data_IF_313103275699
#
_entry.id   IF_313103275699
#
_cell.length_a   1.000
_cell.length_b   1.000
_cell.length_c   1.000
_cell.angle_alpha   90.00
_cell.angle_beta   90.00
_cell.angle_gamma   90.00
#
_symmetry.space_group_name_H-M   'P 1'
#
loop_
_entity.id
_entity.type
_entity.pdbx_description
1 polymer ?
#
# COMPACT_ATOMS: atom_id res chain seq x y z
N UNK A 1 11.97 -38.40 0.36
CA UNK A 1 10.80 -37.76 -0.13
C UNK A 1 11.16 -37.29 -1.07
N UNK A 2 10.67 -37.42 -2.50
CA UNK A 2 11.14 -36.75 -3.90
C UNK A 2 10.32 -35.89 -4.15
N UNK A 3 11.24 -34.19 -4.34
CA UNK A 3 10.20 -33.21 -4.79
C UNK A 3 10.18 -33.48 -6.10
N UNK A 4 9.00 -33.11 -6.88
CA UNK A 4 8.62 -33.42 -8.34
C UNK A 4 8.73 -31.72 -9.16
N UNK A 5 8.21 -30.94 -8.20
CA UNK A 5 8.02 -29.55 -8.30
C UNK A 5 8.80 -28.44 -7.55
N UNK A 6 9.75 -28.50 -7.50
CA UNK A 6 10.16 -27.36 -6.73
C UNK A 6 10.25 -26.01 -6.93
N UNK A 7 9.64 -25.69 -8.07
CA UNK A 7 8.84 -24.24 -8.54
C UNK A 7 7.59 -23.96 -7.89
N UNK A 8 6.97 -25.06 -7.40
CA UNK A 8 5.35 -24.51 -7.00
C UNK A 8 5.72 -23.77 -5.67
N UNK A 9 4.57 -22.82 -5.47
CA UNK A 9 5.22 -21.86 -4.30
C UNK A 9 4.72 -22.55 -2.75
N UNK A 10 4.56 -23.75 -2.83
CA UNK A 10 4.87 -24.45 -1.62
C UNK A 10 5.75 -25.00 -1.21
N UNK A 11 6.85 -24.54 -2.56
CA UNK A 11 8.41 -25.21 -2.06
C UNK A 11 8.94 -24.25 -2.43
N UNK A 12 8.99 -23.12 -3.37
CA UNK A 12 9.91 -22.17 -3.81
C UNK A 12 10.56 -21.72 -2.47
N UNK A 13 10.55 -21.38 -1.58
CA UNK A 13 10.91 -20.26 -0.38
C UNK A 13 12.29 -21.58 0.34
N UNK A 14 11.48 -22.79 0.43
CA UNK A 14 12.74 -23.61 0.47
C UNK A 14 13.98 -24.08 -0.26
N UNK A 15 13.35 -24.06 -1.78
CA UNK A 15 13.83 -24.04 -3.03
C UNK A 15 14.74 -22.51 -3.01
N UNK A 16 14.48 -21.41 -2.54
CA UNK A 16 15.30 -20.56 -2.27
C UNK A 16 16.47 -20.02 -1.17
N UNK A 17 16.38 -21.34 -0.17
CA UNK A 17 17.35 -21.88 0.64
C UNK A 17 18.21 -22.56 0.33
N UNK A 18 17.86 -23.69 -0.53
CA UNK A 18 18.45 -24.56 -1.22
C UNK A 18 18.42 -26.07 0.38
N UNK A 19 16.93 -25.60 1.03
CA UNK A 19 17.01 -26.57 1.79
C UNK A 19 15.83 -27.94 1.43
N UNK A 20 15.34 -27.43 0.19
CA UNK A 20 14.86 -28.57 -0.35
C UNK A 20 15.56 -30.10 -0.18
N UNK A 21 16.86 -30.18 -0.14
CA UNK A 21 17.76 -31.65 -0.17
C UNK A 21 17.24 -32.04 1.24
N UNK A 22 17.41 -30.77 2.82
CA UNK A 22 16.89 -31.40 4.02
C UNK A 22 15.15 -31.85 3.72
N UNK A 23 14.54 -31.37 3.83
CA UNK A 23 13.08 -31.44 3.29
C UNK A 23 13.11 -33.05 2.91
N UNK A 24 13.85 -33.56 1.94
CA UNK A 24 14.18 -35.11 1.29
C UNK A 24 14.10 -35.79 2.31
N UNK A 25 15.21 -35.69 3.06
CA UNK A 25 15.75 -36.28 4.13
C UNK A 25 14.71 -36.79 5.41
N UNK A 26 13.77 -36.34 5.38
CA UNK A 26 12.25 -36.75 6.43
C UNK A 26 11.73 -38.16 5.86
N UNK A 27 11.90 -39.01 7.26
CA UNK A 27 11.88 -40.58 7.57
C UNK A 27 10.58 -40.66 7.64
N UNK A 28 9.65 -41.39 6.18
CA UNK A 28 8.43 -41.69 5.96
C UNK A 28 8.37 -43.07 6.14
N UNK A 29 7.33 -43.47 7.65
CA UNK A 29 7.58 -44.98 8.08
C UNK A 29 6.22 -45.20 7.55
N UNK A 30 5.04 -44.52 7.40
CA UNK A 30 3.74 -44.79 7.07
C UNK A 30 2.65 -43.97 6.07
N UNK A 31 2.15 -44.13 5.08
CA UNK A 31 1.30 -43.53 3.99
C UNK A 31 0.32 -43.70 3.76
N UNK A 32 -0.90 -43.18 3.54
CA UNK A 32 -1.97 -43.68 2.30
C UNK A 32 -1.55 -43.80 0.96
N UNK A 33 -1.64 -44.50 0.71
CA UNK A 33 -1.84 -45.07 -0.99
C UNK A 33 -3.08 -44.02 -1.48
N UNK A 34 -2.79 -43.54 -2.67
CA UNK A 34 -3.72 -42.65 -2.94
C UNK A 34 -3.05 -42.46 -4.50
N UNK A 35 -4.49 -42.50 -5.45
CA UNK A 35 -4.42 -42.32 -6.99
C UNK A 35 -4.87 -40.93 -7.30
N UNK A 36 -3.95 -39.76 -7.68
CA UNK A 36 -4.46 -38.60 -8.16
C UNK A 36 -5.25 -38.37 -9.08
N UNK A 37 -6.44 -37.52 -9.10
CA UNK A 37 -7.12 -37.36 -10.47
C UNK A 37 -6.35 -36.68 -11.45
N UNK A 38 -7.19 -36.44 -12.74
CA UNK A 38 -6.44 -36.22 -13.89
C UNK A 38 -6.00 -34.43 -13.26
N UNK A 39 -6.97 -34.15 -12.80
CA UNK A 39 -6.78 -32.38 -12.56
C UNK A 39 -5.77 -32.00 -11.61
N UNK A 40 -4.98 -33.16 -11.19
CA UNK A 40 -4.56 -32.90 -9.38
C UNK A 40 -3.01 -32.85 -10.00
N UNK A 41 -2.21 -31.67 -9.47
CA UNK A 41 -0.28 -31.98 -9.58
C UNK A 41 -0.28 -32.88 -8.34
N UNK A 42 0.16 -33.74 -8.75
CA UNK A 42 1.58 -34.17 -7.61
C UNK A 42 2.65 -33.51 -7.93
N UNK A 43 2.94 -32.72 -6.38
CA UNK A 43 4.17 -31.68 -6.43
C UNK A 43 5.55 -32.93 -5.41
N UNK A 44 5.25 -33.33 -4.47
CA UNK A 44 6.42 -34.51 -4.05
C UNK A 44 5.32 -36.20 -3.98
N UNK A 45 6.82 -37.43 -4.35
CA UNK A 45 6.45 -38.35 -4.54
C UNK A 45 7.11 -38.78 -3.16
N UNK A 46 6.87 -40.37 -2.36
CA UNK A 46 7.72 -41.14 -1.34
C UNK A 46 8.69 -41.67 -2.69
N UNK A 47 10.11 -41.99 -1.82
CA UNK A 47 10.84 -42.45 -2.58
C UNK A 47 10.71 -44.13 -2.22
N UNK A 48 9.29 -44.08 -2.59
CA UNK A 48 9.43 -45.99 -2.81
C UNK A 48 9.42 -46.40 -3.90
N UNK A 49 9.09 -48.07 -4.36
CA UNK A 49 9.42 -48.54 -5.51
C UNK A 49 8.00 -47.96 -6.61
N UNK A 50 6.96 -47.85 -6.02
CA UNK A 50 5.78 -47.41 -6.79
C UNK A 50 5.99 -45.91 -6.98
N UNK A 51 6.72 -45.06 -6.33
CA UNK A 51 6.60 -43.85 -6.69
C UNK A 51 5.54 -43.26 -6.24
N UNK A 52 4.55 -43.69 -4.88
CA UNK A 52 3.05 -43.21 -4.33
C UNK A 52 3.57 -41.71 -4.08
N UNK A 53 2.19 -40.95 -4.57
CA UNK A 53 2.03 -39.06 -4.47
C UNK A 53 2.31 -39.18 -3.00
N UNK A 54 2.84 -38.27 -2.46
CA UNK A 54 3.18 -37.90 -0.97
C UNK A 54 2.19 -36.55 -0.98
N UNK A 55 2.61 -35.51 -1.82
CA UNK A 55 2.38 -33.89 -1.48
C UNK A 55 1.10 -33.69 -3.01
N UNK A 56 -0.40 -33.40 -3.17
CA UNK A 56 -0.83 -33.16 -4.05
C UNK A 56 -1.88 -32.49 -3.71
N UNK A 57 -1.92 -31.14 -5.04
CA UNK A 57 -2.41 -29.87 -5.06
C UNK A 57 -3.23 -30.34 -6.08
N UNK A 58 -4.68 -29.53 -5.83
CA UNK A 58 -5.92 -29.20 -6.96
C UNK A 58 -6.58 -27.78 -6.46
N UNK A 59 -6.60 -27.49 -8.10
CA UNK A 59 -8.06 -26.40 -7.76
C UNK A 59 -9.31 -26.82 -7.75
N UNK A 60 -9.93 -26.59 -6.82
CA UNK A 60 -11.59 -26.89 -6.89
C UNK A 60 -12.74 -25.04 -7.00
N UNK A 61 -12.97 -25.15 -8.44
CA UNK A 61 -14.13 -23.54 -8.03
C UNK A 61 -12.75 -22.55 -7.89
N UNK A 62 -12.60 -22.02 -6.95
CA UNK A 62 -12.20 -20.67 -6.42
C UNK A 62 -10.88 -20.54 -6.02
N UNK A 63 -10.91 -22.03 -4.98
CA UNK A 63 -10.38 -22.86 -3.93
C UNK A 63 -8.95 -23.46 -4.07
N UNK A 64 -8.29 -23.71 -3.04
CA UNK A 64 -7.22 -25.02 -3.52
C UNK A 64 -7.25 -25.84 -3.03
N UNK A 65 -6.85 -26.83 -2.61
CA UNK A 65 -7.09 -28.33 -1.81
C UNK A 65 -5.31 -28.55 -2.07
N UNK A 66 -4.68 -29.00 -0.67
CA UNK A 66 -3.61 -29.74 -0.65
C UNK A 66 -3.75 -30.88 -0.12
N UNK A 67 -3.62 -31.80 -0.30
CA UNK A 67 -3.44 -33.12 0.31
C UNK A 67 -1.86 -33.26 0.76
N UNK A 68 -1.46 -33.88 1.83
CA UNK A 68 -0.69 -34.74 2.27
C UNK A 68 -0.91 -36.57 2.79
N UNK A 69 -0.24 -36.91 2.08
CA UNK A 69 -0.22 -38.32 1.96
C UNK A 69 -0.01 -39.08 3.66
N UNK A 70 0.73 -38.54 4.45
CA UNK A 70 1.21 -38.67 6.16
C UNK A 70 0.73 -37.92 6.64
N UNK A 71 0.78 -38.72 8.27
CA UNK A 71 0.45 -37.63 9.50
C UNK A 71 1.56 -37.03 9.75
N UNK A 72 1.04 -35.53 9.72
CA UNK A 72 2.34 -34.50 10.20
C UNK A 72 2.52 -34.31 11.61
N UNK A 73 2.71 -34.99 12.43
CA UNK A 73 2.28 -34.97 14.06
C UNK A 73 3.71 -34.58 14.63
N UNK A 74 3.70 -34.21 16.18
CA UNK A 74 5.32 -33.83 16.69
C UNK A 74 4.78 -35.00 17.78
N UNK A 75 4.29 -36.49 17.81
CA UNK A 75 3.90 -37.29 18.42
C UNK A 75 5.10 -37.69 19.28
N UNK A 76 5.00 -37.45 20.73
CA UNK A 76 6.83 -38.52 21.08
C UNK A 76 6.62 -39.83 21.18
N UNK A 77 7.99 -39.74 20.67
CA UNK A 77 8.02 -41.16 19.91
C UNK A 77 8.40 -42.21 20.94
N UNK A 78 7.83 -42.11 22.24
CA UNK A 78 7.54 -43.38 23.72
C UNK A 78 5.82 -43.83 22.46
N UNK A 79 5.45 -43.09 21.85
CA UNK A 79 4.50 -44.11 21.57
C UNK A 79 4.06 -44.55 20.21
N UNK A 80 4.62 -45.08 20.36
CA UNK A 80 5.00 -46.22 18.78
C UNK A 80 4.32 -45.52 17.63
N UNK A 81 3.61 -44.45 17.04
CA UNK A 81 2.72 -44.30 16.02
C UNK A 81 3.59 -43.36 15.83
N UNK A 82 4.74 -43.26 15.12
CA UNK A 82 5.07 -41.79 14.60
C UNK A 82 4.85 -42.21 12.86
N UNK A 83 4.06 -41.81 12.22
CA UNK A 83 4.55 -41.80 10.62
C UNK A 83 5.05 -41.44 9.84
N UNK A 84 5.79 -40.37 10.55
CA UNK A 84 6.50 -39.39 9.98
C UNK A 84 7.40 -38.59 10.37
N UNK A 85 8.37 -38.20 10.11
CA UNK A 85 9.59 -37.01 10.77
C UNK A 85 9.21 -35.61 10.26
N UNK A 86 8.65 -35.45 9.61
CA UNK A 86 8.47 -33.88 8.79
C UNK A 86 7.93 -33.17 9.56
N UNK A 87 7.18 -33.28 10.95
CA UNK A 87 7.29 -32.48 11.97
C UNK A 87 8.46 -31.94 12.54
N UNK A 88 9.75 -32.99 12.91
CA UNK A 88 10.85 -33.02 13.70
C UNK A 88 11.52 -32.14 12.92
N UNK A 89 11.73 -32.09 11.12
CA UNK A 89 12.53 -31.35 10.90
C UNK A 89 12.27 -29.37 11.08
N UNK A 90 11.99 -29.58 12.47
CA UNK A 90 12.51 -28.36 12.91
C UNK A 90 11.83 -27.01 12.44
N UNK A 91 12.61 -25.80 11.79
CA UNK A 91 12.51 -25.02 11.08
C UNK A 91 11.87 -25.35 9.49
N UNK A 92 12.77 -25.93 8.66
CA UNK A 92 12.24 -26.73 7.76
C UNK A 92 10.46 -26.81 7.38
N UNK A 93 10.04 -27.55 9.00
CA UNK A 93 8.89 -28.20 8.88
C UNK A 93 8.06 -26.47 8.95
N UNK A 94 8.29 -25.80 9.83
CA UNK A 94 7.90 -24.33 10.17
C UNK A 94 7.55 -23.38 8.95
N UNK A 95 8.46 -23.17 7.94
CA UNK A 95 8.70 -22.41 6.53
C UNK A 95 7.99 -23.56 5.49
N UNK A 96 7.55 -24.79 5.78
CA UNK A 96 7.31 -25.21 4.68
C UNK A 96 5.73 -25.11 5.44
N UNK A 97 5.21 -25.24 6.64
CA UNK A 97 3.66 -25.37 6.56
C UNK A 97 3.32 -23.58 6.80
N UNK A 98 4.17 -22.62 6.81
CA UNK A 98 3.82 -21.00 6.89
C UNK A 98 3.35 -21.02 4.84
N UNK A 99 5.01 -21.68 3.94
CA UNK A 99 4.40 -21.76 2.72
C UNK A 99 3.03 -22.48 2.01
N UNK A 100 2.81 -23.61 2.48
CA UNK A 100 1.26 -24.20 2.88
C UNK A 100 0.18 -23.63 2.80
N UNK A 101 0.42 -22.83 4.17
CA UNK A 101 -0.73 -21.81 4.27
C UNK A 101 -1.20 -20.44 3.44
N UNK A 102 0.33 -19.74 3.49
CA UNK A 102 -0.47 -18.68 2.72
C UNK A 102 -0.69 -19.27 1.03
N UNK A 103 0.19 -20.56 0.07
CA UNK A 103 -1.08 -20.84 -1.09
C UNK A 103 -2.31 -21.69 -0.60
N UNK A 104 -2.74 -22.55 0.27
CA UNK A 104 -3.80 -22.31 1.18
C UNK A 104 -5.15 -21.20 0.81
N UNK A 105 -4.66 -20.09 1.66
CA UNK A 105 -5.17 -19.02 1.90
C UNK A 105 -5.24 -17.84 0.33
N UNK A 106 -4.98 -18.40 -0.62
CA UNK A 106 -5.15 -18.16 -2.18
C UNK A 106 -4.29 -16.96 -1.94
N UNK A 107 -2.91 -17.10 -1.52
CA UNK A 107 -1.77 -16.40 -2.22
C UNK A 107 -2.34 -14.90 -2.89
N UNK A 108 -2.76 -14.02 -2.43
CA UNK A 108 -3.30 -13.25 -3.80
C UNK A 108 -1.45 -12.39 -4.43
N UNK A 109 -1.33 -12.42 -5.12
CA UNK A 109 -0.26 -12.30 -6.02
C UNK A 109 -0.26 -10.41 -5.85
N UNK A 110 -1.33 -9.84 -5.54
CA UNK A 110 -1.30 -8.58 -5.37
C UNK A 110 -1.94 -8.34 -4.12
N UNK A 111 -0.92 -7.30 -3.02
CA UNK A 111 -1.83 -6.67 -1.97
C UNK A 111 -2.73 -6.16 -2.15
N UNK A 112 -3.72 -6.67 -1.54
CA UNK A 112 -5.40 -5.74 -1.56
C UNK A 112 -5.40 -4.58 -0.69
N UNK A 113 -4.62 -4.05 -0.27
CA UNK A 113 -4.01 -3.03 0.77
C UNK A 113 -3.01 -1.92 -0.34
N UNK A 114 -3.47 -1.00 -0.41
CA UNK A 114 -2.75 -0.36 -1.39
C UNK A 114 -2.74 1.43 -0.29
N UNK A 115 -1.80 1.58 -0.55
CA UNK A 115 -2.00 3.25 -0.28
C UNK A 115 -2.60 4.68 -1.85
N UNK A 116 -3.31 5.41 -1.15
CA UNK A 116 -4.16 6.67 -2.10
C UNK A 116 -2.95 7.18 -2.77
N UNK A 117 -2.91 6.94 -4.00
CA UNK A 117 -1.93 7.40 -4.82
C UNK A 117 -1.07 6.83 -5.79
N UNK A 118 -1.15 5.61 -5.39
CA UNK A 118 -0.36 4.25 -5.64
C UNK A 118 -1.26 3.77 -6.93
N UNK A 119 -0.27 3.67 -7.96
CA UNK A 119 -1.43 3.08 -9.30
C UNK A 119 -1.41 1.61 -8.92
N UNK A 120 -2.77 0.88 -9.81
CA UNK A 120 -3.22 -0.49 -9.08
C UNK A 120 -3.00 -0.96 -10.86
N UNK A 121 -2.55 -1.96 -10.44
CA UNK A 121 -2.72 -3.19 -11.82
C UNK A 121 -3.58 -4.48 -11.17
N UNK A 122 -4.67 -4.27 -12.76
CA UNK A 122 -5.34 -6.21 -12.55
C UNK A 122 -5.45 -6.48 -13.64
N UNK A 123 -4.49 -7.74 -13.61
CA UNK A 123 -4.77 -8.71 -15.02
C UNK A 123 -6.12 -8.79 -15.28
N UNK A 124 -6.35 -8.61 -16.12
CA UNK A 124 -7.30 -9.13 -17.18
C UNK A 124 -7.49 -10.15 -17.84
N UNK A 125 -8.08 -11.21 -18.22
CA UNK A 125 -8.26 -12.26 -19.22
C UNK A 125 -8.82 -11.50 -20.61
N UNK A 126 -7.87 -11.99 -21.82
CA UNK A 126 -8.61 -11.41 -23.23
C UNK A 126 -9.93 -11.48 -23.69
N UNK A 127 -10.48 -12.74 -23.15
CA UNK A 127 -11.99 -12.77 -23.44
C UNK A 127 -13.18 -11.52 -22.29
N UNK A 128 -12.49 -11.09 -21.34
CA UNK A 128 -13.36 -9.84 -21.06
C UNK A 128 -12.79 -8.76 -21.73
N UNK A 129 -11.93 -8.42 -22.23
CA UNK A 129 -11.02 -7.30 -22.98
C UNK A 129 -12.75 -6.68 -23.91
N UNK A 130 -13.49 -5.49 -23.31
CA UNK A 130 -14.68 -5.18 -24.05
C UNK A 130 -15.82 -4.87 -22.90
N UNK A 131 -15.42 -6.43 -21.97
CA UNK A 131 -16.80 -5.68 -21.20
C UNK A 131 -16.82 -4.11 -20.09
N UNK A 132 -18.21 -3.98 -19.92
CA UNK A 132 -18.12 -3.23 -18.96
C UNK A 132 -17.90 -3.34 -17.44
N UNK A 133 -16.68 -3.05 -16.42
CA UNK A 133 -17.10 -3.02 -15.34
C UNK A 133 -17.72 -2.18 -14.61
N UNK A 134 -18.24 -2.63 -13.47
CA UNK A 134 -18.54 -1.78 -12.43
C UNK A 134 -17.81 -1.52 -10.86
N UNK A 135 -17.06 -0.29 -11.31
CA UNK A 135 -15.95 -0.04 -9.72
C UNK A 135 -17.07 0.62 -8.56
N UNK A 136 -17.14 -0.24 -8.04
CA UNK A 136 -18.04 0.55 -6.92
C UNK A 136 -16.84 1.22 -5.46
N UNK A 137 -17.50 2.11 -5.10
CA UNK A 137 -16.58 2.88 -4.50
C UNK A 137 -17.02 3.24 -2.83
N UNK A 138 -15.95 3.68 -2.17
CA UNK A 138 -16.53 4.19 -0.04
C UNK A 138 -17.69 5.02 -0.53
N UNK A 139 -18.62 4.68 0.28
CA UNK A 139 -19.71 6.14 0.00
C UNK A 139 -20.91 5.43 -1.06
N UNK A 140 -20.96 3.76 -1.35
CA UNK A 140 -21.77 3.30 -2.03
C UNK A 140 -21.79 3.89 -3.71
N UNK A 141 -20.82 5.01 -3.78
CA UNK A 141 -20.61 5.21 -5.61
C UNK A 141 -20.56 4.22 -6.13
N UNK A 142 -20.94 4.14 -7.58
CA UNK A 142 -21.00 3.27 -7.96
C UNK A 142 -20.25 4.12 -9.51
N UNK A 143 -19.25 3.45 -10.73
CA UNK A 143 -18.67 3.82 -11.96
C UNK A 143 -18.75 3.10 -12.14
N UNK A 144 -19.35 3.05 -13.99
CA UNK A 144 -19.19 2.35 -14.87
C UNK A 144 -17.73 2.88 -15.74
N UNK A 145 -17.21 1.55 -16.20
CA UNK A 145 -15.62 1.77 -16.23
C UNK A 145 -15.36 0.57 -17.28
N UNK A 146 -14.80 1.50 -18.58
CA UNK A 146 -14.74 0.83 -19.97
C UNK A 146 -13.11 -0.39 -20.09
N UNK A 147 -13.05 -1.35 -20.02
CA UNK A 147 -11.44 -2.17 -19.38
C UNK A 147 -11.01 -1.85 -21.35
N UNK A 148 -9.86 -1.16 -21.29
CA UNK A 148 -9.26 -0.98 -22.29
C UNK A 148 -9.03 -2.14 -23.59
N UNK A 149 -9.29 -2.44 -24.77
CA UNK A 149 -9.10 -3.75 -25.87
C UNK A 149 -7.55 -3.76 -26.05
N UNK A 150 -7.60 -5.30 -25.29
CA UNK A 150 -6.00 -6.07 -25.40
C UNK A 150 -5.47 -5.35 -24.53
N UNK A 151 -5.69 -5.03 -22.89
CA UNK A 151 -4.94 -4.62 -22.37
C UNK A 151 -4.65 -5.93 -21.34
N UNK A 152 -3.70 -6.42 -20.97
CA UNK A 152 -3.41 -7.21 -20.13
C UNK A 152 -3.26 -7.25 -19.22
N UNK A 153 -3.44 -5.59 -18.85
CA UNK A 153 -3.80 -4.99 -17.23
C UNK A 153 -4.68 -3.74 -17.47
N UNK A 154 -5.42 -4.02 -16.56
CA UNK A 154 -6.16 -2.70 -16.02
C UNK A 154 -5.57 -1.71 -14.86
N UNK A 155 -5.01 -0.70 -15.56
CA UNK A 155 -4.49 0.17 -14.83
C UNK A 155 -5.31 1.32 -13.97
N UNK A 156 -5.44 1.38 -12.55
CA UNK A 156 -6.62 2.85 -12.16
C UNK A 156 -5.23 3.59 -11.38
N UNK A 157 -5.76 4.54 -11.53
CA UNK A 157 -4.58 5.98 -11.18
C UNK A 157 -5.38 6.73 -10.74
N UNK A 158 -4.99 7.26 -9.80
CA UNK A 158 -5.33 8.41 -8.77
C UNK A 158 -5.22 9.69 -9.73
N UNK A 159 -6.20 10.24 -9.94
CA UNK A 159 -6.69 11.64 -10.95
C UNK A 159 -4.89 12.23 -10.49
N UNK A 160 -4.56 12.63 -11.67
CA UNK A 160 -3.25 13.75 -11.94
C UNK A 160 -4.04 14.81 -11.12
N UNK A 161 -2.66 15.28 -10.06
CA UNK A 161 -2.46 16.86 -9.74
C UNK A 161 -3.53 17.79 -10.81
N UNK A 162 -4.42 18.63 -10.81
CA UNK A 162 -4.75 19.68 -11.25
C UNK A 162 -4.15 20.42 -12.11
N UNK A 163 -2.53 20.58 -11.07
CA UNK A 163 -1.44 21.51 -11.80
C UNK A 163 -1.01 21.29 -13.13
N UNK A 164 -0.21 20.50 -13.61
CA UNK A 164 -0.43 19.69 -14.92
C UNK A 164 -0.95 19.76 -16.45
N UNK A 165 -2.32 20.79 -15.94
CA UNK A 165 -3.30 20.42 -17.51
C UNK A 165 -3.20 21.29 -18.43
N UNK A 166 -1.32 22.02 -18.45
CA UNK A 166 -1.51 22.80 -19.71
C UNK A 166 -0.54 21.73 -21.12
N UNK A 167 0.32 20.63 -20.00
CA UNK A 167 0.99 20.45 -21.38
C UNK A 167 1.19 18.85 -21.43
N UNK A 168 0.25 18.32 -21.95
CA UNK A 168 0.32 16.60 -22.91
C UNK A 168 -1.37 16.91 -23.39
N UNK A 169 -0.86 17.16 -24.90
CA UNK A 169 -1.87 16.59 -26.02
C UNK A 169 -0.91 15.57 -26.24
N UNK A 170 -1.58 14.27 -26.11
CA UNK A 170 -0.68 13.07 -27.00
C UNK A 170 -1.61 12.06 -26.19
N UNK A 171 -2.73 12.15 -26.94
CA UNK A 171 -3.53 10.80 -27.80
C UNK A 171 -3.65 9.65 -27.00
N UNK A 172 -3.50 9.39 -26.16
CA UNK A 172 -3.61 8.14 -24.77
C UNK A 172 -5.16 8.66 -24.17
N UNK A 173 -6.14 8.15 -24.50
CA UNK A 173 -7.85 7.97 -24.43
C UNK A 173 -7.31 6.99 -22.91
N UNK A 174 -6.49 6.81 -21.93
CA UNK A 174 -6.90 6.10 -21.07
C UNK A 174 -7.32 6.94 -19.38
N UNK A 175 -8.79 6.64 -19.81
CA UNK A 175 -9.83 6.63 -18.54
C UNK A 175 -9.18 6.65 -17.51
N UNK A 176 -7.99 7.08 -17.03
CA UNK A 176 -7.66 7.59 -15.19
C UNK A 176 -8.84 7.91 -14.18
N UNK A 177 -9.72 6.61 -13.84
CA UNK A 177 -10.28 6.63 -12.75
C UNK A 177 -10.11 6.86 -11.64
N UNK A 178 -10.34 8.70 -11.39
CA UNK A 178 -9.61 8.90 -9.95
C UNK A 178 -9.82 8.30 -8.75
N UNK A 179 -8.78 7.74 -8.24
CA UNK A 179 -9.58 6.76 -7.23
C UNK A 179 -7.99 7.86 -5.60
N UNK A 180 -9.14 8.68 -5.52
CA UNK A 180 -8.89 9.69 -4.67
C UNK A 180 -8.98 9.51 -3.08
N UNK A 181 -9.78 8.83 -2.39
CA UNK A 181 -10.40 8.49 -1.26
C UNK A 181 -9.96 7.31 -0.47
N UNK A 182 -9.84 7.39 0.84
CA UNK A 182 -9.47 5.71 1.04
C UNK A 182 -10.90 5.00 1.36
N UNK A 183 -10.27 3.97 1.59
CA UNK A 183 -11.26 3.09 1.84
C UNK A 183 -11.65 1.73 0.97
N UNK A 184 -12.77 1.63 0.87
CA UNK A 184 -13.02 -0.13 0.41
C UNK A 184 -13.56 0.08 -0.90
N UNK A 185 -12.73 -0.57 -2.39
CA UNK A 185 -13.29 -0.89 -3.61
C UNK A 185 -13.59 -2.40 -3.82
N UNK A 186 -14.60 -2.14 -4.85
CA UNK A 186 -14.63 -3.34 -5.63
C UNK A 186 -15.18 -3.35 -6.95
N UNK A 187 -14.07 -3.84 -7.49
CA UNK A 187 -14.60 -4.31 -9.00
C UNK A 187 -15.92 -5.75 -9.37
N UNK A 188 -17.08 -5.31 -9.80
CA UNK A 188 -17.80 -6.19 -10.15
C UNK A 188 -17.70 -6.07 -12.12
N UNK A 189 -17.38 -7.58 -12.33
CA UNK A 189 -17.47 -8.02 -13.95
C UNK A 189 -18.66 -8.75 -14.18
N UNK A 190 -19.56 -8.13 -15.23
CA UNK A 190 -21.06 -8.85 -15.75
C UNK A 190 -20.81 -10.16 -16.36
N UNK A 191 -19.49 -10.76 -16.41
CA UNK A 191 -18.96 -11.81 -16.80
C UNK A 191 -18.51 -12.57 -15.95
N UNK A 192 -19.30 -14.03 -15.72
CA UNK A 192 -18.36 -14.87 -14.92
C UNK A 192 -17.18 -15.46 -15.10
N UNK A 193 -16.78 -14.98 -15.97
CA UNK A 193 -15.18 -14.81 -16.58
C UNK A 193 -13.91 -14.25 -16.02
N UNK A 194 -14.42 -13.40 -15.04
CA UNK A 194 -14.05 -12.99 -14.23
C UNK A 194 -14.75 -12.78 -12.86
N UNK A 195 -13.44 -13.17 -11.59
CA UNK A 195 -13.99 -13.01 -10.79
C UNK A 195 -14.21 -11.49 -9.87
N UNK A 196 -15.19 -11.57 -9.02
CA UNK A 196 -15.02 -9.68 -8.41
C UNK A 196 -14.07 -9.20 -8.03
N UNK A 197 -13.27 -8.23 -7.89
CA UNK A 197 -11.69 -7.89 -7.45
C UNK A 197 -12.20 -6.70 -6.10
N UNK A 198 -12.06 -7.33 -5.04
CA UNK A 198 -11.92 -6.10 -3.98
C UNK A 198 -10.76 -5.47 -3.50
N UNK A 199 -10.75 -4.17 -3.22
CA UNK A 199 -9.47 -3.95 -2.74
C UNK A 199 -9.48 -2.43 -1.90
N UNK A 200 -8.05 -2.72 -0.82
CA UNK A 200 -8.70 -1.20 0.26
C UNK A 200 -7.61 -0.39 -0.10
N UNK A 201 -7.87 1.11 -0.29
CA UNK A 201 -7.08 2.32 0.06
C UNK A 201 -6.58 2.88 1.36
N UNK A 202 -5.34 2.50 1.53
CA UNK A 202 -4.93 3.27 2.81
C UNK A 202 -4.64 4.95 2.78
N UNK A 203 -4.49 5.64 3.41
CA UNK A 203 -3.89 7.07 3.99
C UNK A 203 -2.38 6.33 3.87
N UNK A 204 -1.37 7.36 3.10
CA UNK A 204 0.34 7.60 3.74
C UNK A 204 0.28 7.53 5.06
N UNK A 205 0.68 6.22 5.79
CA UNK A 205 1.73 6.35 7.23
C UNK A 205 1.92 8.32 7.60
N UNK A 206 2.71 8.54 6.63
CA UNK A 206 3.17 9.98 7.12
C UNK A 206 1.56 10.83 7.64
N UNK A 207 0.50 10.87 7.26
CA UNK A 207 -0.77 11.36 7.39
C UNK A 207 -1.23 10.78 8.22
N UNK A 208 -0.60 9.74 9.17
CA UNK A 208 -1.46 9.33 10.06
C UNK A 208 -0.13 9.18 11.18
N UNK A 209 0.71 9.59 11.25
CA UNK A 209 1.93 9.77 12.04
C UNK A 209 1.74 11.07 12.95
N UNK A 210 0.88 10.54 14.18
CA UNK A 210 0.43 11.86 14.95
C UNK A 210 1.66 12.09 16.18
N UNK A 211 2.80 11.81 15.94
CA UNK A 211 4.15 11.63 17.10
C UNK A 211 4.44 13.04 16.72
N UNK A 212 4.45 13.58 18.31
CA UNK A 212 4.69 14.78 18.43
C UNK A 212 6.08 15.11 17.66
N UNK A 213 5.95 16.44 17.20
CA UNK A 213 7.42 17.23 16.46
C UNK A 213 8.32 17.94 17.02
N UNK A 214 9.25 17.44 16.99
CA UNK A 214 10.77 18.18 17.80
C UNK A 214 10.71 19.47 17.41
N UNK A 215 11.51 20.47 18.53
CA UNK A 215 11.65 22.15 17.97
C UNK A 215 12.44 22.15 16.77
N UNK A 216 13.56 20.92 16.45
CA UNK A 216 14.70 21.04 15.71
C UNK A 216 13.91 20.96 14.42
N UNK A 217 12.60 19.64 14.16
CA UNK A 217 11.94 19.30 12.90
C UNK A 217 10.49 20.94 12.59
N UNK A 218 10.44 21.44 14.01
CA UNK A 218 9.17 23.07 13.54
C UNK A 218 10.33 24.04 12.87
N UNK A 219 11.64 23.98 13.06
CA UNK A 219 12.98 24.72 12.72
C UNK A 219 13.04 24.84 11.49
N UNK A 220 13.02 23.50 10.89
CA UNK A 220 12.92 22.95 9.29
C UNK A 220 11.83 23.22 8.37
N UNK A 221 10.59 23.13 9.14
CA UNK A 221 9.57 23.00 8.51
C UNK A 221 9.12 24.62 8.08
N UNK A 222 8.90 25.22 9.42
CA UNK A 222 8.45 26.32 9.44
C UNK A 222 9.86 28.00 9.64
N UNK A 223 11.29 27.34 9.39
CA UNK A 223 12.45 28.10 9.47
C UNK A 223 12.49 29.00 10.83
N UNK A 224 13.86 28.57 11.16
CA UNK A 224 14.15 29.72 12.63
C UNK A 224 13.57 30.63 12.74
N UNK A 225 13.27 31.08 13.55
CA UNK A 225 11.81 32.36 14.28
C UNK A 225 10.79 32.70 13.24
N UNK A 226 10.42 32.00 13.01
CA UNK A 226 8.71 32.24 11.87
C UNK A 226 7.87 31.10 12.68
N UNK A 227 7.90 30.88 13.98
CA UNK A 227 7.02 30.10 14.53
C UNK A 227 7.31 30.40 16.40
N UNK A 228 5.70 30.31 16.59
CA UNK A 228 5.93 30.18 18.06
C UNK A 228 4.94 29.03 18.61
N UNK A 229 5.60 28.29 19.59
CA UNK A 229 4.19 27.51 20.39
C UNK A 229 3.71 27.91 21.42
N UNK A 230 2.52 28.26 21.55
CA UNK A 230 1.70 28.63 22.38
C UNK A 230 0.92 27.35 23.56
N UNK A 231 1.47 27.21 24.47
CA UNK A 231 1.00 25.99 25.29
C UNK A 231 0.21 26.39 26.26
N UNK A 232 -0.59 27.87 26.55
CA UNK A 232 -1.34 27.96 27.20
C UNK A 232 -2.36 29.15 26.23
N UNK A 233 -3.43 29.13 26.74
CA UNK A 233 -4.87 30.22 26.08
C UNK A 233 -4.41 31.81 26.40
N UNK A 234 -3.99 31.79 27.39
CA UNK A 234 -3.11 33.50 27.41
C UNK A 234 -2.08 33.37 26.76
N UNK A 235 -1.50 32.51 26.66
CA UNK A 235 -0.14 33.17 25.41
C UNK A 235 -0.69 32.90 23.84
N UNK A 236 -1.99 32.25 23.92
CA UNK A 236 -2.60 32.17 22.81
C UNK A 236 -2.96 33.85 21.86
N UNK A 237 -4.01 34.38 22.88
CA UNK A 237 -4.40 35.29 23.13
C UNK A 237 -3.51 36.63 22.85
N UNK A 238 -1.98 36.53 23.78
CA UNK A 238 -1.53 37.59 23.65
C UNK A 238 -0.66 37.36 22.29
N UNK A 239 -0.19 36.32 21.73
CA UNK A 239 0.35 36.23 20.57
C UNK A 239 -0.62 36.76 19.10
N UNK A 240 -1.79 36.59 19.06
CA UNK A 240 -2.73 36.54 18.37
C UNK A 240 -2.82 38.22 18.24
N UNK A 241 -3.11 38.57 19.75
CA UNK A 241 -3.44 40.59 19.81
C UNK A 241 -1.79 41.13 19.09
N UNK A 242 -0.81 40.80 19.83
CA UNK A 242 0.62 40.96 18.81
C UNK A 242 0.50 40.99 17.48
N UNK A 243 0.24 39.99 16.95
CA UNK A 243 0.61 39.60 15.58
C UNK A 243 -0.83 40.75 14.66
N UNK A 244 -1.46 40.74 15.38
CA UNK A 244 -2.88 42.20 14.85
C UNK A 244 -2.41 43.46 14.63
N UNK A 245 -1.85 43.75 15.32
CA UNK A 245 -1.10 44.90 15.46
C UNK A 245 0.01 44.76 14.82
N UNK A 246 0.09 45.11 13.28
CA UNK A 246 0.79 45.86 12.56
C UNK A 246 1.72 46.49 12.77
N UNK A 247 2.93 47.08 13.10
CA UNK A 247 3.48 47.94 13.17
C UNK A 247 3.40 49.01 13.13
N UNK A 248 2.93 49.64 13.99
CA UNK A 248 1.88 50.60 13.76
C UNK A 248 2.94 52.53 13.15
N UNK A 249 2.49 52.26 11.80
CA UNK A 249 3.38 53.54 10.98
C UNK A 249 2.99 54.84 11.35
N UNK A 250 1.83 54.89 12.30
CA UNK A 250 1.04 56.29 12.75
C UNK A 250 1.73 57.26 13.20
N UNK A 251 2.91 57.04 14.41
CA UNK A 251 3.27 57.93 15.32
C UNK A 251 4.68 58.50 14.45
N UNK A 252 5.12 57.12 13.19
CA UNK A 252 6.34 57.75 12.90
C UNK A 252 5.95 58.38 11.84
N UNK A 253 4.92 58.40 11.15
CA UNK A 253 4.13 59.26 9.74
C UNK A 253 3.91 60.75 10.32
N UNK A 254 3.72 60.73 11.67
CA UNK A 254 3.12 62.00 12.27
C UNK A 254 4.36 62.86 12.67
N UNK A 255 5.21 61.83 12.99
CA UNK A 255 6.99 62.75 13.50
C UNK A 255 7.61 63.28 12.02
N UNK A 256 6.95 62.47 11.18
CA UNK A 256 7.50 62.89 10.06
C UNK A 256 6.76 64.40 9.17
N UNK A 257 5.52 63.96 9.37
CA UNK A 257 4.78 64.87 8.80
C UNK A 257 4.88 66.89 10.04
N UNK A 258 5.32 66.14 11.16
CA UNK A 258 5.58 67.60 11.97
C UNK A 258 6.91 68.27 11.76
N UNK A 259 7.97 67.59 11.30
CA UNK A 259 9.31 67.62 10.48
C UNK A 259 8.86 68.30 9.26
N UNK A 260 7.93 68.25 8.45
CA UNK A 260 7.82 68.84 7.36
C UNK A 260 7.20 70.43 7.86
N UNK A 261 6.38 70.13 8.80
CA UNK A 261 5.54 71.72 9.11
C UNK A 261 6.74 72.66 9.67
N UNK A 262 7.34 72.21 10.70
CA UNK A 262 8.53 72.92 11.35
C UNK A 262 9.36 73.31 10.09
N UNK A 263 10.00 72.36 9.41
CA UNK A 263 10.55 72.92 8.40
C UNK A 263 10.27 73.86 7.41
N UNK A 264 8.41 73.84 7.24
CA UNK A 264 7.84 74.94 6.23
C UNK A 264 8.02 76.40 6.92
N UNK A 265 7.67 76.37 8.30
CA UNK A 265 7.44 77.37 9.03
C UNK A 265 8.88 78.34 9.00
N UNK A 266 10.04 77.25 9.29
CA UNK A 266 11.72 78.17 9.04
C UNK A 266 11.82 78.59 7.91
N UNK A 267 10.97 78.37 6.89
CA UNK A 267 11.62 78.19 5.38
C UNK A 267 11.31 80.01 5.11
N UNK A 268 9.57 79.82 5.65
CA UNK A 268 8.69 80.93 5.44
C UNK A 268 9.07 82.13 6.15
N UNK A 269 9.50 81.73 7.51
CA UNK A 269 10.11 82.86 8.80
C UNK A 269 11.18 83.38 8.22
N UNK A 270 12.61 82.74 7.48
CA UNK A 270 13.63 83.16 6.80
C UNK A 270 13.25 83.75 5.37
N UNK A 271 12.60 83.48 5.33
CA UNK A 271 12.03 84.36 3.38
C UNK A 271 11.28 85.60 3.61
N UNK A 272 10.45 85.97 4.30
CA UNK A 272 9.87 87.01 4.82
C UNK A 272 10.22 87.75 5.39
N UNK A 273 11.24 87.96 5.84
CA UNK A 273 12.30 88.85 6.50
C UNK A 273 12.76 89.62 5.49
N UNK A 274 12.72 89.59 4.11
CA UNK A 274 13.86 89.81 3.14
C UNK A 274 12.56 91.42 2.15
N UNK A 275 11.43 90.96 2.86
CA UNK A 275 10.38 91.84 1.97
C UNK A 275 10.05 93.28 2.45
N UNK A 276 10.57 93.57 4.06
CA UNK A 276 10.30 94.78 4.55
C UNK A 276 11.26 95.54 4.60
N UNK A 277 11.94 96.45 3.80
CA UNK A 277 12.42 97.77 4.12
C UNK A 277 12.59 98.15 3.02
#
# INVERSE_FOLDING_TARGET
LEIVRPDHPVFSYLDQLDALSLFSTAGIRRYFKMEPSVESSVLARFSDSERNPAVIVRSFGQGQTLMIATAVDLADASRQKNWSDLAQLRWIFAAWADQTTRFLAGGQKSPLNRTVGSPMFIEVPAEASREKALLRMPGLRQNQIEIPFRSDRLVISSARNEADSQNQMDNTRQEDISIGTAGNYRLLFPSNAISDYGFSLQLNDNETNMSRLTFGELDELFGENRWQLSRSFEELERSVLLGRIGIEAYPLLMTLLIIFFLSEHLVANLFYRTEGT
#
